data_IF_995013741315
#
_entry.id   IF_995013741315
#
_cell.length_a   1.000
_cell.length_b   1.000
_cell.length_c   1.000
_cell.angle_alpha   90.00
_cell.angle_beta   90.00
_cell.angle_gamma   90.00
#
_symmetry.space_group_name_H-M   'P 1'
#
loop_
_entity.id
_entity.type
_entity.pdbx_description
1 polymer ?
#
# COMPACT_ATOMS: atom_id res chain seq x y z
N UNK A 1 5.31 7.30 -12.95
CA UNK A 1 4.56 6.99 -12.70
C UNK A 1 4.69 8.22 -11.43
N UNK A 2 4.42 9.44 -11.21
CA UNK A 2 4.10 10.48 -10.91
C UNK A 2 4.15 9.99 -9.12
N UNK A 3 2.97 9.50 -8.92
CA UNK A 3 2.41 8.46 -7.54
C UNK A 3 3.92 7.92 -6.87
N UNK A 4 4.37 7.27 -7.79
CA UNK A 4 5.74 6.40 -7.31
C UNK A 4 6.76 7.04 -7.69
N UNK A 5 7.26 8.07 -8.07
CA UNK A 5 8.20 8.58 -8.06
C UNK A 5 8.43 9.56 -6.72
N UNK A 6 7.28 9.99 -5.98
CA UNK A 6 7.15 10.97 -5.00
C UNK A 6 7.04 9.73 -3.80
N UNK A 7 6.81 8.80 -3.74
CA UNK A 7 7.00 8.41 -2.74
C UNK A 7 7.99 7.68 -2.34
N UNK A 8 9.00 6.99 -3.65
CA UNK A 8 10.16 7.00 -3.47
C UNK A 8 11.40 7.82 -3.43
N UNK A 9 11.02 9.15 -3.71
CA UNK A 9 11.88 9.92 -3.89
C UNK A 9 11.53 10.42 -2.16
N UNK A 10 10.62 10.11 -1.69
CA UNK A 10 10.50 10.25 0.36
C UNK A 10 11.09 9.15 1.29
N UNK A 11 11.34 8.06 0.29
CA UNK A 11 12.20 7.09 1.24
C UNK A 11 13.28 6.89 1.00
N UNK A 12 13.60 7.37 -0.99
CA UNK A 12 15.29 7.27 -1.00
C UNK A 12 16.31 8.52 0.03
N UNK A 13 15.66 9.55 1.11
CA UNK A 13 16.07 10.20 1.90
C UNK A 13 15.95 10.15 3.04
N UNK A 14 16.85 8.42 2.81
CA UNK A 14 16.83 7.24 4.34
C UNK A 14 16.59 7.64 5.90
N UNK A 15 15.03 7.94 5.32
CA UNK A 15 14.03 8.58 6.87
C UNK A 15 14.09 7.29 7.79
N UNK A 16 14.26 7.62 8.82
CA UNK A 16 13.92 6.48 9.84
C UNK A 16 12.85 5.83 9.54
N UNK A 17 12.23 4.58 10.33
CA UNK A 17 11.14 4.10 10.17
C UNK A 17 9.96 4.52 10.64
N UNK A 18 10.07 5.32 11.59
CA UNK A 18 9.21 6.04 12.68
C UNK A 18 8.87 7.26 11.72
N UNK A 19 9.46 8.36 10.44
CA UNK A 19 9.61 9.24 10.03
C UNK A 19 8.48 9.02 8.76
N UNK A 20 9.13 7.50 8.21
CA UNK A 20 8.77 7.40 7.07
C UNK A 20 7.30 6.83 7.65
N UNK A 21 6.68 6.25 8.27
CA UNK A 21 5.46 6.08 8.71
C UNK A 21 4.91 6.83 8.99
N UNK A 22 5.10 8.40 9.52
CA UNK A 22 4.47 9.11 10.00
C UNK A 22 3.84 10.17 8.69
N UNK A 23 4.65 9.91 7.79
CA UNK A 23 4.76 11.03 6.32
C UNK A 23 3.91 10.12 5.89
N UNK A 24 4.02 8.97 5.73
CA UNK A 24 2.73 7.83 5.02
C UNK A 24 1.34 8.09 5.41
N UNK A 25 1.06 8.01 6.93
CA UNK A 25 -0.21 8.08 7.44
C UNK A 25 -0.63 9.55 7.19
N UNK A 26 0.15 10.50 7.84
CA UNK A 26 -0.19 11.76 7.33
C UNK A 26 -0.93 12.26 6.17
N UNK A 27 -0.56 11.64 4.68
CA UNK A 27 -0.38 11.85 3.52
C UNK A 27 -2.20 10.62 2.93
N UNK A 28 -2.59 9.64 3.94
CA UNK A 28 -3.21 8.37 3.92
C UNK A 28 -4.21 9.10 4.47
N UNK A 29 -4.12 10.03 5.62
CA UNK A 29 -5.42 10.77 6.46
C UNK A 29 -5.88 11.60 5.13
N UNK A 30 -5.13 12.31 4.34
CA UNK A 30 -5.30 13.33 4.14
C UNK A 30 -6.56 12.76 2.85
N UNK A 31 -6.01 11.65 2.39
CA UNK A 31 -6.78 11.15 1.25
C UNK A 31 -8.01 10.01 0.98
N UNK A 32 -7.68 9.66 2.91
CA UNK A 32 -8.64 8.41 2.66
C UNK A 32 -10.39 9.07 2.77
N UNK A 33 -10.31 10.16 3.24
CA UNK A 33 -11.88 10.68 3.19
C UNK A 33 -13.03 9.81 4.28
N UNK A 34 -13.93 9.34 2.91
CA UNK A 34 -14.72 8.34 3.74
C UNK A 34 -14.10 7.53 3.98
N UNK A 35 -12.96 6.28 4.08
CA UNK A 35 -12.51 5.34 3.78
C UNK A 35 -12.33 4.51 5.42
N UNK A 36 -12.55 3.42 5.98
CA UNK A 36 -12.58 2.91 7.15
C UNK A 36 -11.33 1.72 7.10
N UNK A 37 -11.85 1.10 6.08
CA UNK A 37 -10.74 -0.28 6.00
C UNK A 37 -9.99 0.06 5.04
N UNK A 38 -8.82 -0.04 5.50
CA UNK A 38 -7.50 -0.23 4.21
C UNK A 38 -6.87 -1.44 4.08
N UNK A 39 -6.37 -1.87 3.01
CA UNK A 39 -6.17 -2.88 2.82
C UNK A 39 -4.45 -2.57 1.52
N UNK A 40 -3.37 -3.61 2.92
CA UNK A 40 -2.01 -3.43 2.19
C UNK A 40 -1.61 -4.42 1.35
N UNK A 41 -1.56 -3.92 -0.11
CA UNK A 41 -1.42 -5.10 -1.31
C UNK A 41 0.24 -5.06 -1.83
N UNK A 42 1.05 -5.74 -2.23
CA UNK A 42 2.00 -5.79 -3.58
C UNK A 42 1.98 -6.29 -4.30
N UNK A 43 3.31 -5.90 -5.00
CA UNK A 43 3.50 -7.00 -6.29
C UNK A 43 4.77 -8.03 -6.24
N UNK A 44 5.50 -7.66 -4.71
CA UNK A 44 6.62 -7.74 -4.56
C UNK A 44 6.68 -9.56 -3.80
N UNK A 45 7.24 -10.41 -4.32
CA UNK A 45 6.90 -12.20 -4.11
C UNK A 45 7.28 -11.99 -3.02
N UNK A 46 8.12 -11.28 -2.07
CA UNK A 46 8.74 -12.41 -0.88
C UNK A 46 8.75 -10.83 0.35
N UNK A 47 7.53 -10.00 0.43
CA UNK A 47 6.89 -9.25 1.08
C UNK A 47 6.94 -9.51 2.10
N UNK A 48 7.08 -9.01 3.31
CA UNK A 48 6.06 -9.34 4.48
C UNK A 48 5.05 -8.41 5.27
N UNK A 49 3.83 -8.22 4.47
CA UNK A 49 3.22 -7.28 4.41
C UNK A 49 2.42 -7.42 6.00
N UNK A 50 2.71 -8.23 7.10
CA UNK A 50 2.04 -8.50 7.83
C UNK A 50 3.02 -7.67 9.11
N UNK A 51 4.66 -7.11 8.72
CA UNK A 51 5.30 -6.48 9.36
C UNK A 51 5.33 -5.10 8.94
N UNK A 52 4.86 -4.90 7.63
CA UNK A 52 4.38 -3.17 7.21
C UNK A 52 2.99 -3.30 8.09
N UNK A 53 2.38 -3.73 8.03
CA UNK A 53 0.71 -3.58 8.75
C UNK A 53 0.94 -2.96 10.60
N UNK A 54 1.71 -3.71 11.29
CA UNK A 54 2.63 -4.17 12.38
C UNK A 54 3.05 -2.27 12.69
N UNK A 55 4.02 -2.10 11.71
CA UNK A 55 4.28 -0.82 11.56
C UNK A 55 3.89 0.64 11.68
N UNK A 56 2.69 0.18 10.56
CA UNK A 56 2.05 1.25 9.99
C UNK A 56 0.36 1.92 10.81
N UNK A 57 0.17 0.84 11.52
CA UNK A 57 -0.81 0.87 11.79
C UNK A 57 -1.62 1.27 13.32
N UNK A 58 -0.47 1.63 14.13
CA UNK A 58 -0.46 2.37 15.35
C UNK A 58 -0.89 3.95 14.64
N UNK A 59 -0.17 4.03 13.54
CA UNK A 59 -0.09 5.86 13.04
C UNK A 59 -1.16 5.96 12.36
N UNK A 60 -2.27 5.13 11.50
CA UNK A 60 -3.60 5.09 11.15
C UNK A 60 -4.76 5.31 12.07
N UNK A 61 -4.69 5.92 13.18
CA UNK A 61 -5.70 5.79 13.74
C UNK A 61 -7.32 6.19 13.70
N UNK A 62 -8.38 5.05 14.09
CA UNK A 62 -9.04 5.22 13.38
C UNK A 62 -9.74 4.69 12.54
N UNK A 63 -8.59 3.40 11.72
CA UNK A 63 -8.71 3.13 10.65
C UNK A 63 -8.17 1.45 10.60
N UNK A 64 -9.18 0.54 9.77
CA UNK A 64 -8.80 -0.61 10.12
C UNK A 64 -7.96 -1.56 8.87
N UNK A 65 -6.48 -1.63 9.35
CA UNK A 65 -5.55 -1.81 8.57
C UNK A 65 -5.45 -3.35 8.09
N UNK A 66 -5.13 -3.76 7.12
CA UNK A 66 -4.92 -5.28 6.98
C UNK A 66 -4.30 -5.36 6.00
N UNK A 67 -3.32 -6.72 6.16
CA UNK A 67 -2.33 -6.97 5.17
C UNK A 67 -2.93 -8.06 4.41
N UNK A 68 -2.94 -7.55 2.70
CA UNK A 68 -3.62 -8.25 2.00
C UNK A 68 -3.28 -9.46 1.21
N UNK A 69 -1.81 -9.12 0.77
CA UNK A 69 -1.41 -9.57 -0.01
C UNK A 69 -0.76 -9.75 -1.74
N UNK A 70 -0.43 -10.27 -2.45
CA UNK A 70 -0.41 -10.56 -3.51
C UNK A 70 -1.25 -10.45 -4.31
N UNK A 71 -1.80 -9.57 -5.47
CA UNK A 71 -3.15 -9.43 -6.05
C UNK A 71 -2.99 -10.26 -6.98
N UNK A 72 -1.80 -10.55 -7.53
CA UNK A 72 -1.50 -11.02 -9.39
C UNK A 72 -1.74 -12.66 -9.10
N UNK A 73 -1.30 -12.84 -7.82
CA UNK A 73 -0.71 -14.68 -7.40
C UNK A 73 -1.89 -14.86 -6.50
N UNK A 74 -2.53 -13.71 -6.03
CA UNK A 74 -3.37 -14.85 -4.66
C UNK A 74 -4.92 -14.38 -4.85
N UNK A 75 -5.99 -15.70 -5.10
CA UNK A 75 -7.08 -15.31 -4.92
C UNK A 75 -7.59 -14.63 -3.90
N UNK A 76 -7.55 -14.96 -2.51
CA UNK A 76 -7.71 -14.25 -1.17
C UNK A 76 -7.56 -13.01 -1.34
N UNK A 77 -6.32 -12.45 -1.76
CA UNK A 77 -5.90 -10.83 -1.70
C UNK A 77 -7.45 -9.90 -2.68
N UNK A 78 -7.38 -10.84 -3.70
CA UNK A 78 -8.21 -10.31 -4.65
C UNK A 78 -9.81 -9.76 -3.48
N UNK A 79 -10.39 -10.88 -3.19
CA UNK A 79 -11.42 -11.27 -2.28
C UNK A 79 -11.09 -9.94 -1.09
N UNK A 80 -10.32 -9.86 -0.86
CA UNK A 80 -10.04 -9.15 0.11
C UNK A 80 -10.17 -7.56 0.10
N UNK A 81 -9.49 -7.38 -1.36
CA UNK A 81 -9.51 -5.90 -1.72
C UNK A 81 -10.95 -5.51 -2.29
N UNK A 82 -11.36 -6.26 -2.46
CA UNK A 82 -13.00 -6.12 -3.06
C UNK A 82 -14.28 -5.74 -1.57
N UNK A 83 -13.30 -6.16 -0.63
CA UNK A 83 -14.21 -6.05 0.34
C UNK A 83 -13.90 -4.85 1.43
N UNK A 84 -12.50 -3.93 0.67
CA UNK A 84 -11.89 -3.20 1.65
C UNK A 84 -12.79 -1.82 1.34
N UNK A 85 -12.40 -0.75 1.42
CA UNK A 85 -12.43 0.99 0.81
C UNK A 85 -11.80 1.33 0.47
N UNK A 86 -10.38 1.02 1.01
CA UNK A 86 -9.13 1.73 -0.08
C UNK A 86 -7.95 0.90 0.00
N UNK A 87 -6.66 0.79 -0.45
CA UNK A 87 -5.73 0.04 -1.00
C UNK A 87 -4.46 0.85 -0.94
N UNK A 88 -3.85 0.22 -0.28
CA UNK A 88 -2.29 0.97 -0.03
C UNK A 88 -0.62 0.31 -0.78
N UNK A 89 -0.40 0.28 -1.46
CA UNK A 89 0.87 -0.36 -1.78
C UNK A 89 1.89 -0.37 -1.30
N UNK A 90 2.04 -1.19 -1.41
CA UNK A 90 3.37 -2.18 -0.52
C UNK A 90 5.00 -2.39 -1.57
N UNK A 91 5.08 -1.74 -2.18
CA UNK A 91 6.52 -1.96 -3.13
C UNK A 91 7.85 -2.30 -2.17
N UNK A 92 8.95 -3.15 -3.32
CA UNK A 92 10.27 -3.57 -2.72
C UNK A 92 10.95 -3.07 -4.21
N UNK A 93 11.76 -2.13 -4.03
CA UNK A 93 12.63 -1.91 -4.86
C UNK A 93 13.35 -2.82 -5.47
N UNK A 94 13.76 -3.61 -4.98
CA UNK A 94 14.75 -5.11 -5.66
C UNK A 94 13.51 -6.38 -6.35
N UNK A 95 12.37 -6.08 -5.78
CA UNK A 95 11.61 -7.36 -5.91
C UNK A 95 10.46 -7.05 -6.44
N UNK A 96 10.09 -5.81 -6.57
CA UNK A 96 8.65 -5.37 -7.47
C UNK A 96 9.20 -4.92 -9.02
N UNK A 97 8.49 -5.72 -9.51
CA UNK A 97 8.87 -5.25 -10.87
C UNK A 97 7.92 -3.95 -11.56
N UNK A 98 7.95 -3.12 -12.43
CA UNK A 98 7.34 -2.25 -12.86
C UNK A 98 6.18 -3.25 -13.69
N UNK A 99 5.93 -4.13 -14.46
CA UNK A 99 4.92 -4.62 -15.06
C UNK A 99 3.83 -5.57 -13.81
N UNK A 100 4.51 -5.73 -12.79
CA UNK A 100 3.89 -6.20 -11.66
C UNK A 100 3.34 -5.21 -11.02
N UNK A 101 3.68 -4.15 -10.82
CA UNK A 101 2.97 -3.30 -9.93
C UNK A 101 1.67 -2.76 -11.01
N UNK A 102 1.79 -2.66 -12.55
CA UNK A 102 1.41 -1.97 -13.71
C UNK A 102 -0.36 -2.90 -13.49
N UNK A 103 0.12 -4.39 -13.42
CA UNK A 103 -1.26 -5.15 -13.49
C UNK A 103 -1.97 -5.44 -11.96
N UNK A 104 -0.82 -4.98 -10.41
CA UNK A 104 -1.65 -4.53 -9.52
C UNK A 104 -2.45 -3.26 -9.67
N UNK A 105 -2.19 -2.34 -10.50
CA UNK A 105 -3.15 -1.21 -9.94
C UNK A 105 -4.61 -1.28 -11.48
N UNK A 106 -4.28 -2.33 -12.20
CA UNK A 106 -5.47 -2.54 -13.43
C UNK A 106 -6.30 -3.49 -12.33
N UNK A 107 -5.64 -4.25 -11.37
CA UNK A 107 -6.66 -4.96 -10.50
C UNK A 107 -7.14 -4.13 -9.87
N UNK A 108 -6.76 -3.17 -9.43
CA UNK A 108 -7.16 -2.02 -8.27
C UNK A 108 -8.47 -1.42 -9.14
N UNK A 109 -7.94 -0.86 -9.92
CA UNK A 109 -8.87 -0.32 -10.62
C UNK A 109 -10.56 -0.98 -11.11
N UNK A 110 -9.87 -2.27 -11.99
CA UNK A 110 -11.33 -2.94 -12.10
C UNK A 110 -12.18 -3.46 -10.77
N UNK A 111 -11.80 -2.80 -9.57
CA UNK A 111 -12.41 -3.57 -8.87
C UNK A 111 -12.91 -2.44 -7.89
N UNK A 112 -12.78 -0.81 -8.86
CA UNK A 112 -12.83 0.08 -8.43
C UNK A 112 -12.78 0.46 -6.97
N UNK A 113 -11.52 0.54 -6.99
CA UNK A 113 -11.19 0.85 -5.29
C UNK A 113 -10.00 1.98 -5.75
N UNK A 114 -10.07 2.78 -4.35
CA UNK A 114 -9.25 3.87 -4.73
C UNK A 114 -7.58 3.58 -3.90
N UNK A 115 -6.78 4.09 -4.61
CA UNK A 115 -5.35 3.85 -3.79
C UNK A 115 -4.50 5.39 -3.12
N UNK A 116 -4.96 5.10 -1.81
CA UNK A 116 -4.24 6.08 -1.24
C UNK A 116 -2.70 6.41 -0.93
N UNK A 117 -1.51 5.42 -1.42
CA UNK A 117 -0.37 5.79 -1.57
C UNK A 117 0.44 4.57 -1.70
N UNK A 118 1.50 4.45 -2.04
CA UNK A 118 2.75 3.53 -2.11
C UNK A 118 3.71 4.16 -1.21
N UNK A 119 3.85 2.30 -0.78
CA UNK A 119 5.14 2.98 0.44
C UNK A 119 6.38 2.31 -0.34
N UNK A 120 7.56 2.42 -0.78
CA UNK A 120 8.57 2.06 -1.47
C UNK A 120 9.48 1.38 0.01
N UNK A 121 9.82 0.39 0.15
CA UNK A 121 10.92 -0.70 0.66
C UNK A 121 12.51 -0.44 0.25
#
# INVERSE_FOLDING_TARGET
DRFLDRMEGTAGRKMDKETVCSVVAANVMNYAGDAKQLLLVTSAPDLDLEAVRSDIAPALTGLSVTAGGNLDSQADAIRKAASCDAVILVEKRKSSSFSGIERELDIVRSLDKKVLGCIVL
#
